data_IF_427972680093
#
_entry.id   IF_427972680093
#
_cell.length_a   1.000
_cell.length_b   1.000
_cell.length_c   1.000
_cell.angle_alpha   90.00
_cell.angle_beta   90.00
_cell.angle_gamma   90.00
#
_symmetry.space_group_name_H-M   'P 1'
#
loop_
_entity.id
_entity.type
_entity.pdbx_description
1 polymer ?
#
# COMPACT_ATOMS: atom_id res chain seq x y z
N UNK A 1 3.57 -11.88 14.58
CA UNK A 1 2.92 -11.21 13.40
C UNK A 1 3.95 -10.96 12.09
N UNK A 2 3.88 -11.03 10.90
CA UNK A 2 4.78 -10.71 9.89
C UNK A 2 4.87 -9.57 9.78
N UNK A 3 5.95 -8.36 10.07
CA UNK A 3 6.46 -7.22 9.87
C UNK A 3 6.20 -7.34 8.25
N UNK A 4 5.44 -6.40 7.95
CA UNK A 4 5.14 -6.06 6.44
C UNK A 4 5.94 -5.06 6.21
N UNK A 5 7.35 -5.15 5.16
CA UNK A 5 7.96 -3.76 4.72
C UNK A 5 7.10 -2.85 3.48
N UNK A 6 7.35 -1.69 3.96
CA UNK A 6 6.62 -0.59 2.69
C UNK A 6 6.86 -1.37 1.60
N UNK A 7 7.87 -1.79 1.08
CA UNK A 7 8.48 -2.26 -0.11
C UNK A 7 7.53 -3.27 -0.53
N UNK A 8 7.15 -4.38 0.63
CA UNK A 8 6.20 -5.78 0.28
C UNK A 8 5.26 -5.42 0.02
N UNK A 9 4.44 -4.32 1.03
CA UNK A 9 3.01 -3.73 0.67
C UNK A 9 2.39 -2.90 -0.34
N UNK A 10 3.56 -2.00 -1.09
CA UNK A 10 3.90 -1.63 -2.01
C UNK A 10 4.20 -2.50 -3.78
N UNK A 11 4.64 -3.31 -3.51
CA UNK A 11 4.98 -4.13 -5.12
C UNK A 11 3.49 -5.20 -4.59
N UNK A 12 2.81 -5.08 -3.92
CA UNK A 12 1.72 -6.19 -3.70
C UNK A 12 0.75 -5.20 -4.38
N UNK A 13 0.31 -4.38 -4.01
CA UNK A 13 -0.77 -3.30 -4.75
C UNK A 13 -0.12 -2.79 -6.38
N UNK A 14 1.31 -2.44 -6.53
CA UNK A 14 1.78 -2.09 -7.83
C UNK A 14 1.64 -3.34 -8.72
N UNK A 15 1.35 -4.58 -8.26
CA UNK A 15 1.07 -6.00 -8.91
C UNK A 15 -0.25 -6.28 -9.39
N UNK A 16 -1.20 -5.54 -8.52
CA UNK A 16 -2.72 -5.37 -9.10
C UNK A 16 -2.92 -4.82 -10.36
N UNK A 17 -4.00 -5.74 -11.17
CA UNK A 17 -4.55 -5.14 -12.26
C UNK A 17 -5.56 -4.57 -11.92
N UNK A 18 -6.33 -2.84 -12.94
CA UNK A 18 -7.06 -2.18 -12.42
C UNK A 18 -8.29 -2.86 -11.52
N UNK A 19 -8.99 -3.89 -12.36
CA UNK A 19 -9.99 -4.69 -11.84
C UNK A 19 -9.92 -5.05 -10.57
N UNK A 20 -8.35 -5.76 -10.06
CA UNK A 20 -8.40 -6.61 -8.89
C UNK A 20 -8.20 -5.14 -7.65
N UNK A 21 -7.79 -3.69 -7.99
CA UNK A 21 -7.78 -3.26 -6.67
C UNK A 21 -8.75 -3.24 -6.12
N UNK A 22 -10.28 -3.01 -6.92
CA UNK A 22 -11.26 -2.36 -5.97
C UNK A 22 -11.49 -3.95 -5.23
N UNK A 23 -11.11 -5.69 -5.44
CA UNK A 23 -11.11 -6.13 -4.59
C UNK A 23 -10.33 -6.65 -3.57
N UNK A 24 -9.37 -6.20 -3.88
CA UNK A 24 -7.97 -6.14 -2.87
C UNK A 24 -8.67 -5.13 -1.74
N UNK A 25 -8.78 -3.43 -1.79
CA UNK A 25 -9.75 -2.91 -1.46
C UNK A 25 -10.41 -3.78 -0.33
N UNK A 26 -11.87 -3.92 -1.03
CA UNK A 26 -12.93 -4.39 -0.21
C UNK A 26 -11.98 -5.73 0.61
N UNK A 27 -11.61 -6.93 0.26
CA UNK A 27 -10.83 -8.00 1.31
C UNK A 27 -10.04 -7.46 2.38
N UNK A 28 -9.40 -6.55 2.16
CA UNK A 28 -8.22 -5.59 3.24
C UNK A 28 -9.28 -4.81 4.22
N UNK A 29 -10.17 -3.78 4.00
CA UNK A 29 -11.27 -3.36 4.69
C UNK A 29 -11.98 -4.57 5.28
N UNK A 30 -12.62 -5.82 4.81
CA UNK A 30 -13.30 -6.81 5.92
C UNK A 30 -12.00 -7.27 6.69
N UNK A 31 -11.20 -7.73 6.73
CA UNK A 31 -9.97 -8.00 6.89
C UNK A 31 -9.72 -6.76 8.39
N UNK A 32 -9.61 -5.27 7.74
CA UNK A 32 -9.38 -4.49 8.75
C UNK A 32 -7.71 -4.25 9.05
N UNK A 33 -7.36 -4.44 7.70
CA UNK A 33 -5.63 -4.78 7.43
C UNK A 33 -5.39 -3.06 6.47
N UNK A 34 -6.36 -2.56 5.89
CA UNK A 34 -6.78 -1.56 4.88
C UNK A 34 -5.91 -0.18 5.92
N UNK A 35 -6.20 -0.09 6.98
CA UNK A 35 -5.79 1.17 7.68
C UNK A 35 -4.05 0.86 7.62
N UNK A 36 -3.94 0.13 8.57
CA UNK A 36 -2.42 0.13 9.07
C UNK A 36 -1.53 -0.58 7.67
N UNK A 37 -1.70 -1.16 6.54
CA UNK A 37 -1.04 -0.68 5.16
C UNK A 37 -0.78 0.42 4.59
N UNK A 38 -1.98 1.17 4.95
CA UNK A 38 -1.90 2.51 4.62
C UNK A 38 -0.90 3.64 5.50
N UNK A 39 -0.94 3.07 6.59
CA UNK A 39 -0.33 3.77 7.65
C UNK A 39 1.13 3.92 7.06
N UNK A 40 1.73 2.21 7.19
CA UNK A 40 2.75 2.15 6.67
C UNK A 40 3.70 2.27 5.14
N UNK A 41 2.68 2.68 4.52
CA UNK A 41 2.85 3.37 2.82
C UNK A 41 3.25 4.64 3.37
N UNK A 42 2.46 5.41 4.31
CA UNK A 42 2.34 6.90 4.67
C UNK A 42 3.86 7.10 5.35
N UNK A 43 3.53 6.47 6.34
CA UNK A 43 5.35 6.09 6.96
C UNK A 43 6.47 5.99 5.70
N UNK A 44 6.13 5.39 4.99
CA UNK A 44 7.21 5.02 4.22
C UNK A 44 7.01 6.32 3.01
N UNK A 45 6.34 7.04 2.94
CA UNK A 45 6.64 8.63 1.81
C UNK A 45 7.25 9.62 3.14
N UNK A 46 7.02 9.38 3.69
CA UNK A 46 7.44 10.56 4.57
C UNK A 46 9.33 10.36 5.36
N UNK A 47 9.49 8.88 5.85
CA UNK A 47 10.98 8.76 6.56
C UNK A 47 11.58 7.67 5.77
N UNK A 48 11.11 7.17 4.56
CA UNK A 48 11.65 6.05 4.01
C UNK A 48 12.60 6.51 3.21
N UNK A 49 13.32 6.28 2.23
CA UNK A 49 14.62 5.71 1.07
C UNK A 49 13.60 6.22 0.32
N UNK A 50 14.99 7.28 -0.83
CA UNK A 50 13.83 7.79 -1.93
C UNK A 50 13.32 6.55 -3.08
N UNK A 51 13.56 5.73 -2.76
CA UNK A 51 12.91 4.64 -3.52
C UNK A 51 11.62 4.07 -2.69
N UNK A 52 11.68 3.86 -1.43
CA UNK A 52 10.86 3.33 -0.48
C UNK A 52 9.51 4.57 -0.51
N UNK A 53 9.68 5.82 -0.56
CA UNK A 53 9.43 7.06 -0.83
C UNK A 53 8.56 7.10 -2.32
N UNK A 54 8.96 7.00 -3.26
CA UNK A 54 8.01 6.68 -4.45
C UNK A 54 7.24 5.71 -4.93
N UNK A 55 8.05 4.45 -4.29
CA UNK A 55 6.85 3.20 -4.62
C UNK A 55 5.58 3.59 -3.59
N UNK A 56 6.09 3.95 -2.35
CA UNK A 56 4.85 3.89 -1.16
C UNK A 56 3.96 5.05 -2.01
N UNK A 57 4.51 6.47 -2.67
CA UNK A 57 3.04 7.12 -2.89
C UNK A 57 2.53 6.53 -3.99
N UNK A 58 3.21 6.07 -5.25
CA UNK A 58 2.53 5.42 -6.55
C UNK A 58 1.07 4.34 -5.60
N UNK A 59 1.69 3.50 -4.58
CA UNK A 59 0.92 2.63 -4.64
C UNK A 59 -0.20 3.08 -3.54
N UNK A 60 -0.09 4.35 -2.66
CA UNK A 60 -1.54 5.33 -2.46
C UNK A 60 -2.15 6.06 -3.36
N UNK A 61 -1.61 6.17 -4.39
CA UNK A 61 -2.08 6.67 -5.83
C UNK A 61 -2.92 5.96 -6.58
N UNK A 62 -2.39 4.67 -6.53
CA UNK A 62 -3.06 3.55 -6.96
C UNK A 62 -4.30 2.63 -6.13
N UNK A 63 -4.01 3.10 -4.87
CA UNK A 63 -5.40 2.79 -4.46
C UNK A 63 -6.63 4.21 -4.06
N UNK A 64 -6.20 5.26 -4.72
CA UNK A 64 -7.49 6.24 -4.97
C UNK A 64 -7.35 7.20 -3.37
N UNK A 65 -6.32 7.02 -2.58
CA UNK A 65 -6.43 7.92 -1.55
C UNK A 65 -5.39 8.96 -2.07
N UNK A 66 -5.25 9.79 -2.83
CA UNK A 66 -4.29 11.53 -3.11
C UNK A 66 -5.15 12.42 -2.78
#
# INVERSE_FOLDING_TARGET
MQDQSVQGVAEQILSLRDLEVADFIRSEVSQKRLSAKLHLLNDGTRQGSADSRKMARQAIERLGFL
#
